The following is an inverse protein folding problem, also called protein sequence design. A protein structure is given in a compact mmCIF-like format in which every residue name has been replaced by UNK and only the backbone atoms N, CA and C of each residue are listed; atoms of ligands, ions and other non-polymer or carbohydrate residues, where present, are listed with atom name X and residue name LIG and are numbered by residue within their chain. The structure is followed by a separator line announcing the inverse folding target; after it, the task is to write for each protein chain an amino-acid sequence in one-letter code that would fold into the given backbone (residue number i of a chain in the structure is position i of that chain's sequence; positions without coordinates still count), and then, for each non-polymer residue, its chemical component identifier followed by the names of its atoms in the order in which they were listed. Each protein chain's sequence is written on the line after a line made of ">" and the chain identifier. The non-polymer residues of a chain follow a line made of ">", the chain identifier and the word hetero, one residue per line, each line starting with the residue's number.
data_IF_606157831584
#
_entry.id   IF_606157831584
#
_cell.length_a   1.000
_cell.length_b   1.000
_cell.length_c   1.000
_cell.angle_alpha   90.00
_cell.angle_beta   90.00
_cell.angle_gamma   90.00
#
_symmetry.space_group_name_H-M   'P 1'
#
loop_
_entity.id
_entity.type
_entity.pdbx_description
1 polymer ?
#
# COMPACT_ATOMS: atom_id res chain seq x y z
N UNK A 1 -5.98 -6.01 14.94
CA UNK A 1 -5.93 -4.68 15.49
C UNK A 1 -6.66 -3.68 15.18
N UNK A 2 -7.25 -3.31 16.63
CA UNK A 2 -7.63 -1.87 16.46
C UNK A 2 -7.22 -0.35 16.25
N UNK A 3 -7.61 0.51 15.37
CA UNK A 3 -6.90 1.81 15.46
C UNK A 3 -7.45 2.42 16.82
N UNK A 4 -6.29 3.45 16.89
CA UNK A 4 -6.04 4.11 18.29
C UNK A 4 -7.57 5.45 17.71
N UNK A 5 -7.69 6.00 16.11
CA UNK A 5 -8.44 6.88 16.05
C UNK A 5 -9.88 6.09 15.60
N UNK A 6 -10.70 6.87 16.30
CA UNK A 6 -12.37 6.14 16.27
C UNK A 6 -13.06 6.21 15.33
N UNK A 7 -12.27 7.35 14.09
CA UNK A 7 -12.62 7.48 12.97
C UNK A 7 -11.72 6.97 11.76
N UNK A 8 -10.99 6.22 12.37
CA UNK A 8 -10.14 5.41 11.28
C UNK A 8 -10.60 4.06 11.53
N UNK A 9 -10.56 3.07 10.04
CA UNK A 9 -11.30 2.27 9.68
C UNK A 9 -10.43 1.88 8.44
N UNK A 10 -10.71 0.42 8.50
CA UNK A 10 -9.63 -0.37 7.16
C UNK A 10 -10.41 -0.44 6.14
N UNK A 11 -9.96 -0.29 4.90
CA UNK A 11 -10.55 -0.51 3.52
C UNK A 11 -10.65 -2.05 3.56
N UNK A 12 -12.08 -2.49 2.95
CA UNK A 12 -12.37 -4.39 2.68
C UNK A 12 -10.86 -4.47 1.69
N UNK A 13 -10.11 -5.78 1.98
CA UNK A 13 -9.69 -6.43 1.66
C UNK A 13 -10.20 -6.62 -0.11
N UNK A 14 -9.71 -6.53 -1.21
CA UNK A 14 -10.01 -7.09 -2.87
C UNK A 14 -9.07 -8.13 -3.34
N UNK A 15 -8.59 -9.23 -2.79
CA UNK A 15 -7.00 -10.14 -2.77
C UNK A 15 -7.48 -10.15 -4.28
N UNK A 16 -6.39 -10.23 -5.03
CA UNK A 16 -6.21 -10.48 -6.47
C UNK A 16 -5.60 -12.36 -6.59
N UNK A 17 -6.81 -12.67 -7.23
CA UNK A 17 -6.80 -14.07 -7.25
C UNK A 17 -6.46 -14.24 -8.62
N UNK A 18 -5.50 -15.32 -9.08
CA UNK A 18 -5.25 -15.42 -10.47
C UNK A 18 -5.85 -16.33 -11.08
N UNK A 19 -6.05 -16.54 -11.98
CA UNK A 19 -7.35 -17.07 -13.16
C UNK A 19 -6.91 -18.85 -12.82
N UNK A 20 -5.33 -19.07 -12.80
CA UNK A 20 -4.82 -20.31 -12.91
C UNK A 20 -3.54 -20.24 -11.60
N UNK A 21 -4.43 -21.45 -10.81
CA UNK A 21 -3.41 -21.61 -9.47
C UNK A 21 -2.61 -22.99 -10.16
N UNK A 22 -1.22 -21.96 -10.50
CA UNK A 22 0.17 -23.09 -10.07
C UNK A 22 0.50 -23.35 -8.25
N UNK A 23 1.48 -24.26 -8.25
CA UNK A 23 1.76 -24.54 -6.72
C UNK A 23 2.24 -23.35 -6.25
N UNK A 24 1.41 -22.74 -5.24
CA UNK A 24 2.05 -21.15 -4.70
C UNK A 24 2.97 -21.50 -3.79
N UNK A 25 3.96 -20.56 -4.11
CA UNK A 25 4.97 -20.28 -2.90
C UNK A 25 4.31 -19.74 -1.77
N UNK A 26 4.83 -20.36 -0.42
CA UNK A 26 4.50 -19.85 1.41
C UNK A 26 4.59 -18.30 0.77
N UNK A 27 3.24 -17.96 1.38
CA UNK A 27 2.80 -16.44 1.53
C UNK A 27 4.29 -15.78 2.30
N UNK A 28 4.48 -14.54 1.35
CA UNK A 28 5.66 -13.92 2.55
C UNK A 28 5.14 -13.12 3.26
N UNK A 29 6.14 -12.94 4.32
CA UNK A 29 5.37 -12.40 5.59
C UNK A 29 5.02 -10.70 5.05
N UNK A 30 4.22 -10.38 5.86
CA UNK A 30 3.80 -8.70 5.38
C UNK A 30 4.90 -8.07 5.99
N UNK A 31 4.80 -6.56 4.78
CA UNK A 31 5.66 -5.32 5.57
C UNK A 31 5.02 -4.03 6.14
N UNK A 32 5.18 -4.04 7.19
CA UNK A 32 4.49 -3.30 8.20
C UNK A 32 4.76 -1.73 7.92
N UNK A 33 3.98 -0.46 8.35
CA UNK A 33 4.42 0.25 8.01
C UNK A 33 4.11 1.34 8.98
N UNK A 34 4.49 1.55 10.14
CA UNK A 34 4.03 1.98 11.31
C UNK A 34 5.25 3.10 11.58
N UNK A 35 4.38 4.31 12.75
CA UNK A 35 5.35 5.55 13.19
C UNK A 35 6.18 5.06 14.28
N UNK A 36 7.20 5.30 14.35
CA UNK A 36 8.98 5.00 15.79
C UNK A 36 7.69 5.50 17.15
N UNK A 37 7.67 4.53 17.69
CA UNK A 37 6.81 4.41 19.15
C UNK A 37 5.49 4.33 19.09
N UNK A 38 4.59 3.72 17.78
CA UNK A 38 3.60 4.45 17.83
C UNK A 38 2.77 2.64 18.11
N UNK A 39 1.85 2.17 18.22
CA UNK A 39 1.55 0.39 18.40
C UNK A 39 1.52 0.18 17.47
N UNK A 40 1.92 -1.13 16.59
CA UNK A 40 1.48 -1.86 15.47
C UNK A 40 0.17 -1.89 14.80
N UNK A 41 0.11 -1.67 13.74
CA UNK A 41 -0.70 -1.76 12.35
C UNK A 41 -1.14 -0.40 12.59
N UNK A 42 -1.31 0.80 13.08
CA UNK A 42 -1.30 2.19 12.67
C UNK A 42 -1.67 3.11 11.62
N UNK A 43 -0.64 2.08 10.80
CA UNK A 43 -0.21 2.81 9.13
C UNK A 43 0.57 4.22 9.85
N UNK A 44 0.74 5.00 8.15
CA UNK A 44 1.05 5.79 8.21
C UNK A 44 0.36 7.20 6.96
N UNK A 45 0.26 7.96 7.40
CA UNK A 45 -0.54 8.82 6.18
C UNK A 45 0.04 8.87 4.65
N UNK A 46 -0.61 8.56 3.69
CA UNK A 46 0.29 8.79 2.26
C UNK A 46 0.66 10.01 1.97
N UNK A 47 -0.31 11.02 2.34
CA UNK A 47 0.23 12.07 2.05
C UNK A 47 1.41 12.31 2.60
N UNK A 48 1.39 12.28 4.12
CA UNK A 48 2.47 12.99 4.60
C UNK A 48 4.26 11.95 4.31
N UNK A 49 4.09 10.88 3.69
CA UNK A 49 4.52 10.18 3.09
C UNK A 49 5.87 10.75 1.76
N UNK A 50 4.51 10.96 1.15
CA UNK A 50 4.90 12.28 0.09
C UNK A 50 5.64 13.10 0.21
N UNK A 51 4.93 14.18 1.14
CA UNK A 51 5.61 15.54 1.18
C UNK A 51 6.59 15.42 2.21
N UNK A 52 7.04 14.57 3.24
CA UNK A 52 8.09 14.84 4.14
C UNK A 52 9.17 14.04 3.74
N UNK A 53 8.87 12.32 3.19
CA UNK A 53 9.49 11.12 3.08
C UNK A 53 10.60 10.94 4.31
N UNK A 54 11.55 10.86 3.63
CA UNK A 54 13.02 10.03 5.09
C UNK A 54 12.59 10.95 6.06
N UNK A 55 12.33 12.47 6.40
CA UNK A 55 11.88 13.25 7.42
C UNK A 55 11.27 12.76 8.43
N UNK A 56 9.87 11.45 7.77
CA UNK A 56 9.32 11.21 8.56
C UNK A 56 9.81 10.24 9.54
N UNK A 57 9.65 9.95 11.08
CA UNK A 57 9.95 8.83 12.06
C UNK A 57 8.94 7.67 11.84
N UNK A 58 9.41 6.96 11.16
CA UNK A 58 9.17 5.66 10.33
C UNK A 58 9.81 4.65 11.28
N UNK A 59 9.18 4.06 12.33
CA UNK A 59 10.09 2.57 12.60
C UNK A 59 10.43 1.43 11.46
N UNK A 60 11.66 1.24 11.57
CA UNK A 60 12.78 0.42 11.00
C UNK A 60 13.05 1.17 9.66
N UNK A 61 12.43 2.48 9.07
CA UNK A 61 12.57 3.15 7.95
C UNK A 61 13.99 3.01 7.06
N UNK A 62 15.07 2.49 7.70
CA UNK A 62 16.38 2.22 7.00
C UNK A 62 16.59 0.29 6.83
N UNK A 63 15.35 -0.26 7.70
CA UNK A 63 15.34 -1.58 7.25
C UNK A 63 15.36 -2.39 6.09
N UNK A 64 16.46 -3.19 5.31
CA UNK A 64 16.43 -4.01 4.28
C UNK A 64 15.33 -4.64 4.20
N UNK A 65 14.20 -4.49 3.30
CA UNK A 65 12.93 -4.92 3.17
C UNK A 65 13.01 -5.65 1.66
N UNK A 66 12.41 -7.39 1.92
CA UNK A 66 12.54 -7.66 0.41
C UNK A 66 14.03 -8.31 0.06
N UNK A 67 15.30 -8.50 0.72
CA UNK A 67 16.49 -8.56 0.12
C UNK A 67 16.96 -9.71 0.31
N UNK A 68 16.20 -10.45 1.26
CA UNK A 68 16.20 -12.72 0.72
C UNK A 68 15.57 -12.98 0.11
N UNK A 69 14.34 -12.00 -0.43
CA UNK A 69 13.45 -12.96 -1.41
C UNK A 69 14.16 -13.11 -2.89
N UNK A 70 15.48 -12.79 -2.85
CA UNK A 70 15.54 -13.35 -4.49
C UNK A 70 15.54 -12.37 -6.04
N UNK A 71 14.18 -10.99 -5.14
CA UNK A 71 13.24 -10.40 -6.55
C UNK A 71 13.96 -8.78 -6.66
N UNK A 72 14.40 -9.23 -8.25
CA UNK A 72 14.59 -7.78 -8.23
C UNK A 72 13.30 -6.26 -8.13
N UNK A 73 12.34 -7.21 -8.66
CA UNK A 73 11.21 -6.14 -8.61
C UNK A 73 9.51 -6.79 -8.06
N UNK A 74 8.62 -6.09 -7.75
CA UNK A 74 7.93 -6.90 -7.57
C UNK A 74 5.89 -6.09 -8.16
N UNK A 75 5.74 -6.75 -8.21
CA UNK A 75 4.30 -6.46 -9.01
C UNK A 75 3.46 -6.03 -8.12
N UNK A 76 3.15 -4.52 -7.99
CA UNK A 76 2.17 -4.21 -7.21
C UNK A 76 0.91 -3.67 -7.57
N UNK A 77 -0.46 -3.49 -7.10
CA UNK A 77 -1.86 -4.36 -7.36
C UNK A 77 -2.44 -3.15 -6.80
N UNK A 78 -3.41 -2.29 -7.11
CA UNK A 78 -4.54 -1.30 -6.13
C UNK A 78 -5.55 -1.98 -7.07
N UNK A 79 -6.64 -2.63 -5.56
CA UNK A 79 -7.90 -3.07 -6.46
C UNK A 79 -8.52 -2.39 -4.80
N UNK A 80 -9.45 -1.66 -5.31
CA UNK A 80 -10.01 -0.91 -4.74
C UNK A 80 -11.73 -1.07 -4.26
N UNK A 81 -12.13 -1.18 -3.43
CA UNK A 81 -13.94 -1.24 -3.21
C UNK A 81 -14.43 -0.26 -4.43
N UNK A 82 -15.44 -0.99 -5.27
CA UNK A 82 -16.36 -0.17 -6.20
C UNK A 82 -15.66 0.70 -7.25
N UNK A 83 -14.58 -0.11 -7.50
CA UNK A 83 -13.52 0.15 -8.50
C UNK A 83 -12.58 -0.52 -9.46
N UNK A 84 -13.21 -2.36 -8.75
CA UNK A 84 -13.05 -3.57 -9.03
C UNK A 84 -12.18 -3.64 -11.15
N UNK A 85 -13.23 -2.73 -11.68
CA UNK A 85 -13.14 -2.53 -13.16
C UNK A 85 -12.04 -1.75 -13.15
N UNK A 86 -11.44 -1.08 -12.88
CA UNK A 86 -10.00 -0.39 -12.71
C UNK A 86 -8.92 -1.13 -12.36
N UNK A 87 -7.95 -1.58 -13.42
CA UNK A 87 -6.92 -2.42 -13.23
C UNK A 87 -5.92 -1.27 -13.05
N UNK A 88 -4.97 -1.39 -11.77
CA UNK A 88 -3.85 -0.35 -11.83
C UNK A 88 -2.56 -1.49 -11.27
N UNK A 89 -2.00 -2.03 -11.91
CA UNK A 89 -0.68 -2.99 -12.14
C UNK A 89 0.34 -1.74 -12.20
N UNK A 90 1.49 -2.17 -11.71
CA UNK A 90 2.97 -1.35 -12.04
C UNK A 90 3.82 -2.12 -11.12
N UNK A 91 5.04 -2.14 -11.80
CA UNK A 91 6.26 -3.11 -11.63
C UNK A 91 7.39 -2.14 -10.62
N UNK A 92 7.56 -2.67 -9.61
CA UNK A 92 8.26 -1.71 -8.08
C UNK A 92 9.39 -2.33 -8.00
N UNK A 93 10.73 -1.62 -7.96
CA UNK A 93 11.78 -2.06 -8.16
C UNK A 93 12.31 -2.25 -6.64
N UNK A 94 12.83 -3.29 -6.28
CA UNK A 94 12.87 -3.99 -4.75
C UNK A 94 14.34 -3.78 -4.74
N UNK A 95 15.51 -3.64 -5.56
CA UNK A 95 16.72 -3.42 -5.37
C UNK A 95 16.88 -1.95 -6.08
N UNK A 96 17.84 -1.93 -5.65
CA UNK A 96 18.63 -0.39 -5.87
C UNK A 96 19.69 -1.03 -7.46
N UNK A 97 20.13 0.18 -8.50
CA UNK A 97 20.76 -0.15 -9.10
C UNK A 97 22.74 -0.68 -8.65
N UNK A 98 22.87 -0.79 -7.32
CA UNK A 98 24.28 -0.77 -6.75
C UNK A 98 24.04 -1.96 -6.15
N UNK A 99 22.56 -2.85 -6.76
CA UNK A 99 22.56 -4.05 -6.34
C UNK A 99 21.80 -4.48 -4.23
N UNK A 100 21.61 -3.32 -3.93
CA UNK A 100 21.32 -2.74 -2.47
C UNK A 100 19.71 -3.16 -2.33
N UNK A 101 19.38 -3.77 -1.45
CA UNK A 101 17.82 -4.45 -0.95
C UNK A 101 17.06 -2.49 -0.79
N UNK A 102 15.95 -2.30 -1.49
CA UNK A 102 14.92 -1.36 -1.31
C UNK A 102 15.04 -1.13 0.63
N UNK A 103 14.98 0.11 1.06
CA UNK A 103 15.06 0.36 2.16
C UNK A 103 13.47 -0.07 2.63
N UNK A 104 12.91 -0.36 3.90
CA UNK A 104 11.09 0.17 3.77
C UNK A 104 10.73 1.52 3.68
N UNK A 105 11.16 2.46 4.23
CA UNK A 105 10.76 3.96 4.01
C UNK A 105 11.11 4.14 2.11
N UNK A 106 11.91 3.79 1.90
CA UNK A 106 11.62 4.00 -0.19
C UNK A 106 11.20 2.84 -0.51
N UNK A 107 10.14 1.79 -0.10
CA UNK A 107 9.45 0.98 -0.47
C UNK A 107 7.59 1.57 -0.11
N UNK A 108 7.90 2.17 1.18
CA UNK A 108 7.02 3.32 1.40
C UNK A 108 6.28 4.34 0.50
N UNK A 109 7.12 5.29 0.25
CA UNK A 109 6.55 6.33 -0.35
C UNK A 109 6.77 6.10 -1.87
N UNK A 110 7.69 5.19 -2.05
CA UNK A 110 6.96 4.11 -4.30
C UNK A 110 5.50 3.80 -3.96
N UNK A 111 4.96 3.13 -2.81
CA UNK A 111 3.97 2.68 -2.67
C UNK A 111 2.77 3.99 -2.52
N UNK A 112 3.14 4.85 -1.95
CA UNK A 112 2.26 6.22 -1.51
C UNK A 112 2.34 6.49 -2.45
N UNK A 113 3.10 6.70 -3.69
CA UNK A 113 3.27 7.59 -4.69
C UNK A 113 2.78 6.83 -6.24
N UNK A 114 2.34 5.51 -6.04
CA UNK A 114 1.41 4.76 -6.72
C UNK A 114 -0.21 5.01 -6.26
N UNK A 115 -0.29 5.14 -5.37
CA UNK A 115 -1.22 5.13 -4.74
C UNK A 115 -2.24 6.61 -5.20
N UNK A 116 -0.99 7.64 -5.22
CA UNK A 116 -1.74 9.12 -5.63
C UNK A 116 -1.52 9.10 -6.69
N UNK A 117 -0.62 8.57 -7.63
CA UNK A 117 -1.35 8.40 -9.34
C UNK A 117 -2.31 7.83 -9.59
N UNK A 118 -2.89 6.61 -8.99
CA UNK A 118 -3.92 5.55 -8.95
C UNK A 118 -5.28 6.63 -8.64
N UNK A 119 -4.83 7.18 -7.53
CA UNK A 119 -6.20 8.46 -7.19
C UNK A 119 -6.27 9.69 -7.55
N UNK A 120 -5.64 10.22 -8.46
CA UNK A 120 -5.72 11.29 -9.44
C UNK A 120 -6.55 10.59 -11.21
N UNK A 121 -6.10 9.67 -11.25
CA UNK A 121 -6.73 8.88 -12.96
C UNK A 121 -7.88 8.18 -12.35
N UNK A 122 -8.31 7.48 -10.92
CA UNK A 122 -9.76 7.13 -10.52
C UNK A 122 -10.52 7.58 -10.62
N UNK A 123 -10.11 9.29 -9.66
CA UNK A 123 -11.70 9.71 -9.40
C UNK A 123 -12.33 10.31 -10.03
N UNK A 124 -12.16 10.26 -11.60
CA UNK A 124 -12.89 10.62 -12.33
C UNK A 124 -13.50 9.20 -13.21
N UNK A 125 -13.34 8.60 -12.60
CA UNK A 125 -14.31 6.76 -13.14
C UNK A 125 -16.00 6.72 -12.02
N UNK A 126 -16.55 6.31 -12.42
CA UNK A 126 -17.89 6.22 -12.28
C UNK A 126 -17.78 4.67 -11.33
N UNK A 127 -17.60 4.80 -9.64
CA UNK A 127 -17.75 3.14 -9.05
C UNK A 127 -19.22 2.84 -9.12
N UNK A 128 -19.01 1.06 -8.89
CA UNK A 128 -19.75 0.50 -9.08
C UNK A 128 -20.26 0.45 -7.11
N UNK A 129 -19.31 0.96 -6.29
CA UNK A 129 -20.46 1.83 -5.23
C UNK A 129 -20.32 3.13 -4.10
N UNK A 130 -21.03 3.53 -3.76
CA UNK A 130 -20.86 5.03 -3.47
C UNK A 130 -20.04 5.17 -2.06
N UNK A 131 -20.04 3.30 -1.18
CA UNK A 131 -19.35 3.97 -0.16
C UNK A 131 -17.65 3.69 0.07
N UNK A 132 -17.12 3.40 -1.23
CA UNK A 132 -15.67 3.78 -1.01
C UNK A 132 -15.38 4.79 -2.81
N UNK A 133 -16.28 5.87 -3.04
CA UNK A 133 -16.25 6.89 -3.73
C UNK A 133 -14.79 7.48 -3.41
N UNK A 134 -14.20 7.46 -4.65
CA UNK A 134 -13.08 8.31 -4.31
C UNK A 134 -13.46 10.14 -4.97
N UNK A 135 -13.76 10.57 -4.48
CA UNK A 135 -13.78 11.97 -4.54
C UNK A 135 -13.51 13.34 -3.67
N UNK A 136 -13.07 14.89 -3.79
CA UNK A 136 -12.93 15.64 -2.99
C UNK A 136 -14.00 15.26 -1.89
N UNK A 137 -15.24 15.14 -2.03
CA UNK A 137 -16.33 15.14 -1.30
C UNK A 137 -16.56 14.14 0.14
N UNK A 138 -15.65 12.76 -0.39
CA UNK A 138 -16.13 11.61 0.42
C UNK A 138 -14.49 10.95 0.66
N UNK A 139 -13.60 10.27 -0.34
CA UNK A 139 -12.40 9.43 0.09
C UNK A 139 -11.54 10.43 -0.93
N UNK A 140 -10.58 11.49 -0.28
CA UNK A 140 -9.12 11.99 -0.72
C UNK A 140 -8.04 11.87 -0.26
N UNK A 141 -7.24 11.66 -1.41
CA UNK A 141 -5.66 10.81 -0.73
C UNK A 141 -5.42 11.55 0.70
N UNK A 142 -5.61 12.46 1.34
CA UNK A 142 -5.35 12.26 2.27
C UNK A 142 -5.63 11.78 3.23
N UNK A 143 -6.85 11.30 3.49
CA UNK A 143 -7.25 10.17 4.14
C UNK A 143 -6.94 9.03 4.42
N UNK A 144 -5.82 8.72 2.91
CA UNK A 144 -5.13 7.23 3.09
C UNK A 144 -4.25 6.99 4.10
N UNK A 145 -3.76 6.10 4.60
CA UNK A 145 -3.14 5.52 5.56
C UNK A 145 -2.49 3.91 5.14
N UNK A 146 -0.95 3.46 4.20
CA UNK A 146 -0.06 3.02 4.33
C UNK A 146 -0.33 2.23 5.61
N UNK A 147 -0.81 1.07 5.86
CA UNK A 147 -0.87 0.17 7.30
C UNK A 147 0.11 -1.04 6.85
N UNK A 148 0.30 -1.92 5.45
CA UNK A 148 1.13 -2.72 5.34
C UNK A 148 1.10 -3.02 4.06
N UNK A 149 2.08 -3.89 3.40
CA UNK A 149 2.48 -4.33 1.70
C UNK A 149 2.34 -6.10 1.99
N UNK A 150 0.84 -6.73 1.53
CA UNK A 150 0.52 -8.09 1.61
C UNK A 150 1.12 -8.99 0.39
N UNK A 151 1.98 -9.94 0.31
CA UNK A 151 1.84 -10.78 -0.75
C UNK A 151 0.79 -11.67 -1.12
N UNK A 152 0.19 -11.34 -1.96
CA UNK A 152 -1.02 -12.35 -2.29
C UNK A 152 -0.80 -13.00 -3.15
N UNK A 153 0.19 -13.06 -4.00
CA UNK A 153 -0.21 -14.54 -4.99
C UNK A 153 1.61 -14.35 -5.58
N UNK A 154 2.51 -15.20 -5.46
CA UNK A 154 4.18 -15.13 -6.05
C UNK A 154 4.74 -13.72 -5.92
N UNK A 155 4.89 -12.91 -6.85
CA UNK A 155 5.33 -11.80 -7.08
C UNK A 155 4.54 -10.62 -6.91
N UNK A 156 3.28 -10.82 -6.27
CA UNK A 156 2.29 -9.79 -6.43
C UNK A 156 1.80 -9.04 -5.21
N UNK A 157 1.94 -8.47 -4.64
CA UNK A 157 1.97 -7.66 -3.97
C UNK A 157 0.70 -6.64 -3.67
N UNK A 158 -0.23 -6.27 -2.69
CA UNK A 158 -1.14 -5.30 -2.63
C UNK A 158 -0.67 -4.92 -0.93
N UNK A 159 -2.04 -3.57 -1.48
CA UNK A 159 -1.53 -2.57 0.24
C UNK A 159 -2.47 -2.43 0.95
N UNK A 160 -2.42 -2.97 2.31
CA UNK A 160 -3.52 -2.98 3.22
C UNK A 160 -3.92 -1.63 4.00
N UNK A 161 -4.70 -0.72 3.32
CA UNK A 161 -5.00 0.66 3.22
C UNK A 161 -6.12 0.79 4.62
N UNK A 162 -5.90 2.08 5.27
CA UNK A 162 -6.92 2.84 6.01
C UNK A 162 -7.41 4.03 5.61
N UNK A 163 -8.81 4.06 6.04
CA UNK A 163 -9.04 5.69 5.66
C UNK A 163 -9.29 6.02 7.05
N UNK A 164 -8.97 7.17 7.07
CA UNK A 164 -9.26 8.54 8.39
C UNK A 164 -9.90 9.50 7.93
N UNK A 165 -11.22 9.60 8.09
CA UNK A 165 -12.15 10.66 7.45
C UNK A 165 -12.55 11.45 8.61
N UNK A 166 -11.98 12.55 8.61
CA UNK A 166 -12.29 13.32 10.34
C UNK A 166 -12.88 14.98 9.88
#
# INVERSE_FOLDING_TARGET
>A
MSFVSPTKRRVPPQPYTPRHRLPSQPPRQPIWFDYAGSRPGQGIPMRELRLKGSALPMCGALDPVLGGSGLQRIVFRINWPGYGHVEWCRSVAVVAPNGAPISRMALAMQIATNYANWYEKTQFEQPSSNEWLLSPKCVEFKHLHLVSLINTFEDCWQADVALDIC
#
